data_IF_438633401308
#
_entry.id   IF_438633401308
#
_cell.length_a   1.000
_cell.length_b   1.000
_cell.length_c   1.000
_cell.angle_alpha   90.00
_cell.angle_beta   90.00
_cell.angle_gamma   90.00
#
_symmetry.space_group_name_H-M   'P 1'
#
loop_
_entity.id
_entity.type
_entity.pdbx_description
1 polymer ?
#
# COMPACT_ATOMS: atom_id res chain seq x y z
N UNK A 1 -6.14 7.75 -57.32
CA UNK A 1 -4.73 8.31 -56.92
C UNK A 1 -4.99 8.55 -55.57
N UNK A 2 -3.92 8.77 -54.43
CA UNK A 2 -4.28 8.96 -53.44
C UNK A 2 -5.10 10.08 -52.67
N UNK A 3 -5.34 10.21 -51.43
CA UNK A 3 -5.92 11.86 -50.90
C UNK A 3 -4.48 11.52 -49.52
N UNK A 4 -4.21 12.30 -49.53
CA UNK A 4 -3.14 13.04 -48.61
C UNK A 4 -3.84 13.56 -47.45
N UNK A 5 -4.38 13.12 -46.33
CA UNK A 5 -4.34 12.82 -44.69
C UNK A 5 -3.49 12.46 -43.67
N UNK A 6 -2.64 13.69 -43.40
CA UNK A 6 -1.41 13.36 -42.38
C UNK A 6 -2.15 13.86 -41.40
N UNK A 7 -3.11 13.32 -40.59
CA UNK A 7 -4.00 14.90 -39.36
C UNK A 7 -2.89 14.98 -38.27
N UNK A 8 -3.40 16.24 -38.23
CA UNK A 8 -3.09 16.71 -37.03
C UNK A 8 -2.46 16.39 -35.93
N UNK A 9 -2.69 14.97 -35.71
CA UNK A 9 -2.10 14.39 -34.57
C UNK A 9 -1.21 13.41 -34.77
N UNK A 10 0.00 13.47 -35.95
CA UNK A 10 1.42 12.92 -36.36
C UNK A 10 1.64 14.06 -35.94
N UNK A 11 1.63 15.59 -36.69
CA UNK A 11 2.64 16.35 -36.22
C UNK A 11 2.76 17.26 -34.51
N UNK A 12 1.41 16.99 -33.99
CA UNK A 12 1.55 16.90 -32.25
C UNK A 12 2.15 15.82 -31.52
N UNK A 13 2.48 14.50 -32.48
CA UNK A 13 3.20 13.94 -31.46
C UNK A 13 4.56 13.45 -31.57
N UNK A 14 5.02 14.14 -33.10
CA UNK A 14 6.01 14.51 -33.34
C UNK A 14 6.67 15.99 -32.85
N UNK A 15 5.56 16.79 -32.20
CA UNK A 15 6.23 18.07 -31.67
C UNK A 15 6.78 18.24 -29.72
N UNK A 16 5.69 16.94 -29.52
CA UNK A 16 5.87 16.20 -27.83
C UNK A 16 6.67 15.40 -28.18
N UNK A 17 7.63 14.58 -28.97
CA UNK A 17 8.84 13.90 -29.08
C UNK A 17 10.02 14.92 -28.96
N UNK A 18 9.64 16.21 -29.78
CA UNK A 18 11.08 17.05 -29.99
C UNK A 18 10.89 18.46 -28.73
N UNK A 19 10.24 18.31 -27.78
CA UNK A 19 10.05 19.13 -26.12
C UNK A 19 10.00 18.45 -25.44
N UNK A 20 9.23 17.08 -25.12
CA UNK A 20 9.17 16.14 -23.85
C UNK A 20 10.12 15.59 -23.43
N UNK A 21 11.00 14.88 -24.07
CA UNK A 21 12.23 14.16 -23.88
C UNK A 21 13.56 15.04 -23.20
N UNK A 22 13.61 16.33 -23.20
CA UNK A 22 14.75 16.91 -22.79
C UNK A 22 13.98 18.04 -21.55
N UNK A 23 12.78 18.55 -21.66
CA UNK A 23 12.15 19.16 -20.38
C UNK A 23 12.01 17.98 -18.97
N UNK A 24 11.60 17.30 -19.65
CA UNK A 24 11.68 16.03 -18.51
C UNK A 24 12.65 15.77 -17.72
N UNK A 25 14.17 15.61 -18.29
CA UNK A 25 15.38 14.73 -17.74
C UNK A 25 15.67 16.27 -17.15
N UNK A 26 15.73 17.42 -17.53
CA UNK A 26 16.16 18.77 -17.11
C UNK A 26 15.02 19.08 -15.81
N UNK A 27 13.71 18.84 -15.72
CA UNK A 27 13.13 19.14 -14.27
C UNK A 27 13.52 18.31 -13.40
N UNK A 28 13.87 16.79 -13.63
CA UNK A 28 14.39 15.80 -13.25
C UNK A 28 16.33 16.49 -12.39
N UNK A 29 16.92 16.61 -13.05
CA UNK A 29 17.81 17.25 -12.64
C UNK A 29 17.98 18.10 -12.00
N UNK A 30 17.00 19.73 -12.17
CA UNK A 30 16.51 20.91 -11.48
C UNK A 30 16.02 19.97 -10.06
N UNK A 31 15.08 19.29 -10.12
CA UNK A 31 14.66 18.38 -8.37
C UNK A 31 15.83 17.83 -7.80
N UNK A 32 16.96 17.39 -8.52
CA UNK A 32 18.00 16.94 -7.99
C UNK A 32 19.07 17.70 -7.29
N UNK A 33 18.54 19.36 -7.06
CA UNK A 33 19.89 19.99 -6.76
C UNK A 33 19.68 20.20 -4.84
N UNK A 34 20.70 19.31 -4.43
CA UNK A 34 20.34 19.71 -2.65
C UNK A 34 18.89 18.92 -1.90
N UNK A 35 18.90 17.87 -2.46
CA UNK A 35 17.91 17.03 -1.31
C UNK A 35 18.52 17.08 0.37
N UNK A 36 17.80 17.83 1.07
CA UNK A 36 18.58 17.97 2.47
C UNK A 36 19.31 16.05 3.17
N UNK A 37 20.48 16.04 3.48
CA UNK A 37 20.51 14.92 4.48
C UNK A 37 19.20 14.81 5.92
N UNK A 38 19.67 13.62 5.68
CA UNK A 38 19.11 12.70 7.05
C UNK A 38 19.05 13.65 8.25
N UNK A 39 18.30 13.63 9.42
CA UNK A 39 18.42 14.25 10.70
C UNK A 39 17.43 13.51 11.88
N UNK A 40 17.96 13.61 12.76
CA UNK A 40 17.42 13.00 14.16
C UNK A 40 16.35 13.87 14.44
N UNK A 41 15.44 12.95 15.19
CA UNK A 41 14.01 13.62 15.79
C UNK A 41 14.36 14.42 17.07
N UNK A 42 15.98 14.10 17.81
CA UNK A 42 16.33 14.85 18.47
C UNK A 42 17.11 16.49 17.84
N UNK A 43 17.49 16.36 17.10
CA UNK A 43 18.11 17.84 16.03
C UNK A 43 16.85 18.47 15.42
N UNK A 44 15.51 17.47 15.21
CA UNK A 44 14.33 18.44 14.58
C UNK A 44 13.23 18.95 16.07
N UNK A 45 13.63 18.04 17.38
CA UNK A 45 12.92 18.58 18.14
C UNK A 45 13.50 20.30 19.19
N UNK A 46 15.50 19.52 18.91
CA UNK A 46 16.25 20.78 19.26
C UNK A 46 16.08 22.16 18.62
N UNK A 47 16.00 21.98 17.10
CA UNK A 47 15.57 23.18 16.39
C UNK A 47 13.96 23.78 16.36
N UNK A 48 13.14 22.69 16.74
CA UNK A 48 11.77 23.22 17.08
C UNK A 48 11.62 23.70 18.55
N UNK A 49 12.79 23.80 19.44
CA UNK A 49 12.46 24.48 20.81
C UNK A 49 13.91 25.75 20.66
N UNK A 50 15.04 25.52 19.63
CA UNK A 50 15.65 26.38 19.71
C UNK A 50 16.27 27.46 18.54
N UNK A 51 15.19 27.10 17.78
CA UNK A 51 15.10 28.17 16.11
C UNK A 51 14.48 29.41 16.47
N UNK A 52 15.08 30.00 15.78
CA UNK A 52 14.10 31.85 15.47
C UNK A 52 13.02 31.52 14.80
N UNK A 53 12.19 32.16 14.98
CA UNK A 53 10.64 32.06 14.18
C UNK A 53 10.88 32.38 12.97
N UNK A 54 10.36 31.58 12.22
CA UNK A 54 9.96 32.09 10.38
C UNK A 54 9.37 33.30 10.50
N UNK A 55 9.61 34.73 9.79
CA UNK A 55 9.42 35.52 9.64
C UNK A 55 8.80 36.07 8.46
N UNK A 56 8.77 35.59 7.56
CA UNK A 56 8.24 35.30 6.38
C UNK A 56 6.37 35.25 5.85
N UNK A 57 5.90 35.46 5.04
CA UNK A 57 4.84 35.28 4.52
C UNK A 57 4.27 34.05 3.75
N UNK A 58 3.61 33.36 4.48
CA UNK A 58 3.23 31.93 4.06
C UNK A 58 2.33 32.51 2.32
N UNK A 59 2.94 31.52 1.68
CA UNK A 59 2.08 32.06 0.10
C UNK A 59 0.67 30.91 0.05
N UNK A 60 0.29 30.61 0.97
CA UNK A 60 -0.73 29.84 0.73
C UNK A 60 -2.07 30.11 1.78
N UNK A 61 -2.02 30.84 2.56
CA UNK A 61 -3.13 31.00 3.66
C UNK A 61 -2.69 32.77 4.02
N UNK A 62 -3.73 33.14 4.52
CA UNK A 62 -3.78 34.80 5.20
C UNK A 62 -2.87 34.46 6.61
N UNK A 63 -2.26 35.62 6.76
CA UNK A 63 -1.57 35.47 8.05
C UNK A 63 -2.28 35.48 9.39
N UNK A 64 -3.91 35.80 9.40
CA UNK A 64 -4.43 35.18 10.32
C UNK A 64 -4.85 33.39 10.48
N UNK A 65 -4.30 32.93 9.44
CA UNK A 65 -4.05 31.30 9.65
C UNK A 65 -2.65 30.63 9.15
N UNK A 66 -2.08 31.50 8.50
CA UNK A 66 -0.68 30.98 8.94
C UNK A 66 0.32 30.08 10.64
N UNK A 67 0.40 29.17 10.39
CA UNK A 67 1.10 28.57 11.40
C UNK A 67 2.69 29.18 12.02
N UNK A 68 2.38 29.00 13.03
CA UNK A 68 3.77 29.39 13.67
C UNK A 68 5.13 28.60 13.46
N UNK A 69 5.97 29.02 12.55
CA UNK A 69 7.06 28.00 11.78
C UNK A 69 8.23 28.39 11.85
N UNK A 70 8.94 27.42 12.57
CA UNK A 70 10.63 27.78 12.37
C UNK A 70 11.16 27.37 10.85
N UNK A 71 12.74 27.82 10.67
CA UNK A 71 13.49 27.20 9.80
C UNK A 71 14.13 26.12 9.89
N UNK A 72 14.04 24.76 8.87
CA UNK A 72 14.79 23.62 9.69
C UNK A 72 14.56 23.45 8.01
N UNK A 73 15.78 24.04 7.52
CA UNK A 73 16.76 23.62 6.57
C UNK A 73 16.68 21.83 5.98
N UNK A 74 16.97 20.80 7.13
CA UNK A 74 16.67 19.47 6.95
C UNK A 74 15.61 19.11 6.08
N UNK A 75 14.50 20.01 6.64
CA UNK A 75 13.20 19.62 5.76
C UNK A 75 12.81 20.88 4.82
N UNK A 76 13.70 21.38 4.43
CA UNK A 76 13.87 22.11 2.71
C UNK A 76 13.03 23.34 3.16
N UNK A 77 12.52 23.90 4.34
CA UNK A 77 12.51 24.77 4.83
C UNK A 77 11.67 25.55 6.10
N UNK A 78 10.96 26.47 5.70
CA UNK A 78 10.08 26.50 6.89
C UNK A 78 9.12 25.23 7.38
N UNK A 79 9.06 25.32 8.83
CA UNK A 79 8.22 23.79 9.38
C UNK A 79 7.07 24.06 10.58
N UNK A 80 5.88 24.38 10.46
CA UNK A 80 5.43 24.21 11.94
C UNK A 80 5.50 23.81 12.88
N UNK A 81 5.58 24.62 14.08
CA UNK A 81 6.22 24.01 15.37
C UNK A 81 5.28 22.47 15.84
N UNK A 82 3.69 22.75 15.58
CA UNK A 82 2.61 21.87 15.68
C UNK A 82 2.62 20.94 15.01
N UNK A 83 3.06 20.76 13.82
CA UNK A 83 3.54 19.37 12.60
C UNK A 83 4.58 18.78 13.35
N UNK A 84 5.88 19.31 14.37
CA UNK A 84 7.04 18.59 14.88
C UNK A 84 6.58 17.95 16.22
N UNK A 85 5.68 18.36 17.01
CA UNK A 85 5.10 18.12 18.53
C UNK A 85 3.89 16.98 17.89
N UNK A 86 3.05 16.91 16.90
CA UNK A 86 1.87 15.80 16.33
C UNK A 86 3.52 14.37 16.19
N UNK A 87 4.24 14.96 14.91
CA UNK A 87 4.78 13.60 14.37
C UNK A 87 5.97 13.47 15.57
N UNK A 88 6.31 13.79 16.68
CA UNK A 88 6.71 13.29 17.68
C UNK A 88 5.82 11.93 18.71
N UNK A 89 4.68 12.69 18.83
CA UNK A 89 3.22 12.04 19.03
C UNK A 89 3.60 10.69 18.49
N UNK A 90 3.46 10.56 17.17
CA UNK A 90 3.48 9.30 16.51
C UNK A 90 4.51 8.09 16.80
N UNK A 91 5.60 8.91 17.23
CA UNK A 91 7.46 8.56 17.47
C UNK A 91 7.34 8.37 18.88
N UNK A 92 6.47 8.21 19.87
CA UNK A 92 6.81 8.64 21.37
C UNK A 92 7.22 6.94 21.97
N UNK A 93 7.02 5.60 20.90
CA UNK A 93 7.90 4.88 21.78
C UNK A 93 9.53 4.65 21.02
N UNK A 94 10.07 5.66 20.21
CA UNK A 94 11.23 5.75 19.40
C UNK A 94 12.24 6.49 20.28
N UNK A 95 13.49 6.42 20.02
CA UNK A 95 14.59 8.13 20.61
C UNK A 95 14.26 9.20 20.29
N UNK A 96 15.09 9.49 21.22
CA UNK A 96 15.35 10.74 20.14
C UNK A 96 16.69 10.90 19.00
N UNK A 97 17.31 9.82 19.53
CA UNK A 97 18.17 9.28 18.28
C UNK A 97 17.63 8.69 17.01
N UNK A 98 16.24 8.59 17.00
CA UNK A 98 15.18 7.86 15.67
C UNK A 98 15.71 8.80 14.63
N UNK A 99 16.21 8.06 13.61
CA UNK A 99 16.32 9.49 12.25
C UNK A 99 15.45 9.17 11.18
N UNK A 100 15.02 10.75 10.51
CA UNK A 100 13.80 11.00 9.81
C UNK A 100 14.50 11.49 8.73
N UNK A 101 13.79 11.61 7.19
CA UNK A 101 13.90 11.91 6.06
C UNK A 101 13.24 12.65 5.25
N UNK A 102 12.99 14.01 4.84
CA UNK A 102 12.63 14.64 3.85
C UNK A 102 12.34 13.29 2.68
N UNK A 103 11.12 12.80 2.08
CA UNK A 103 10.87 12.33 0.86
C UNK A 103 10.51 12.79 -0.25
N UNK A 104 9.39 14.03 0.45
CA UNK A 104 8.82 14.97 -0.83
C UNK A 104 8.42 16.59 0.04
N UNK A 105 9.22 17.47 -0.89
CA UNK A 105 7.87 18.69 -0.14
C UNK A 105 7.03 19.37 -1.68
N UNK A 106 5.76 19.65 -1.35
CA UNK A 106 4.71 20.31 -2.33
C UNK A 106 4.57 21.86 -1.32
N UNK A 107 5.81 22.52 -1.64
CA UNK A 107 5.96 23.67 -1.41
C UNK A 107 5.73 24.27 0.35
N UNK A 108 4.52 24.88 0.00
CA UNK A 108 4.36 24.88 1.12
C UNK A 108 3.03 24.15 1.77
N UNK A 109 2.25 23.67 0.80
CA UNK A 109 1.48 22.62 1.20
C UNK A 109 1.47 21.51 2.41
N UNK A 110 2.55 20.45 1.98
CA UNK A 110 2.79 19.50 2.35
C UNK A 110 4.29 19.08 2.42
N UNK A 111 4.75 18.24 3.44
CA UNK A 111 5.83 17.58 3.31
C UNK A 111 5.83 16.06 3.96
N UNK A 112 6.06 14.75 3.46
CA UNK A 112 6.43 13.74 3.32
C UNK A 112 7.92 13.30 4.46
N UNK A 113 7.53 12.72 5.25
CA UNK A 113 8.48 12.14 5.83
C UNK A 113 8.40 10.82 6.14
N UNK A 114 9.60 10.12 6.27
CA UNK A 114 10.08 8.91 6.43
C UNK A 114 10.29 8.18 8.03
N UNK A 115 9.89 7.32 8.53
CA UNK A 115 10.37 7.46 10.26
C UNK A 115 10.14 5.28 10.62
N UNK A 116 10.92 4.74 10.78
CA UNK A 116 10.74 3.32 11.62
C UNK A 116 9.73 2.73 10.32
N UNK A 117 9.97 2.69 8.94
CA UNK A 117 9.34 1.66 8.52
C UNK A 117 7.44 2.29 8.10
N UNK A 118 7.42 3.49 8.47
CA UNK A 118 5.87 4.10 8.73
C UNK A 118 6.80 5.50 7.97
N UNK A 119 5.38 6.22 6.78
CA UNK A 119 5.53 7.22 6.03
C UNK A 119 4.67 8.18 6.41
N UNK A 120 5.02 9.46 6.73
CA UNK A 120 4.14 10.62 7.94
C UNK A 120 4.26 12.06 7.06
N UNK A 121 3.18 12.33 6.36
CA UNK A 121 2.58 13.70 5.65
C UNK A 121 2.55 14.54 6.54
N UNK A 122 3.07 15.65 6.96
CA UNK A 122 3.20 16.60 7.46
C UNK A 122 2.73 18.01 6.89
N UNK A 123 1.38 18.67 7.06
CA UNK A 123 0.80 19.62 6.63
C UNK A 123 1.64 20.96 6.87
N UNK A 124 1.78 22.22 5.85
CA UNK A 124 2.71 22.98 5.88
C UNK A 124 2.16 24.35 6.13
N UNK A 125 0.79 24.16 5.64
CA UNK A 125 0.03 25.52 5.21
C UNK A 125 -0.83 25.98 6.10
N UNK A 126 -1.03 25.16 7.38
CA UNK A 126 -1.84 25.26 8.10
C UNK A 126 -1.73 24.79 9.76
N UNK A 127 -2.06 24.53 10.47
CA UNK A 127 -2.19 24.24 11.68
C UNK A 127 -2.62 23.02 11.93
N UNK A 128 -1.96 22.00 12.29
CA UNK A 128 -2.50 20.40 12.95
C UNK A 128 -2.65 19.58 11.89
N UNK A 129 -1.38 18.88 11.40
CA UNK A 129 -1.42 17.46 10.54
C UNK A 129 -0.58 16.87 10.38
N UNK A 130 -0.27 15.38 10.82
CA UNK A 130 0.24 14.80 10.33
C UNK A 130 -0.45 13.37 10.02
N UNK A 131 0.24 12.22 9.08
CA UNK A 131 -0.45 11.24 8.70
C UNK A 131 0.11 10.16 8.07
N UNK A 132 -0.30 8.93 8.81
CA UNK A 132 0.65 7.48 8.11
C UNK A 132 -0.01 7.53 6.61
N UNK A 133 1.40 7.86 5.72
CA UNK A 133 0.99 7.49 4.62
C UNK A 133 1.97 5.97 4.37
N UNK A 134 1.73 5.46 2.82
CA UNK A 134 1.93 4.30 2.33
C UNK A 134 3.49 3.54 2.34
N UNK A 135 3.61 2.95 3.35
CA UNK A 135 5.46 2.17 3.50
C UNK A 135 5.80 1.73 1.86
N UNK A 136 4.71 1.72 1.52
CA UNK A 136 5.18 2.11 -0.71
C UNK A 136 5.27 3.30 -0.94
N UNK A 137 6.70 3.84 -0.67
CA UNK A 137 6.89 5.18 -1.19
C UNK A 137 6.16 5.99 -2.57
N UNK A 138 6.50 6.82 -2.52
CA UNK A 138 5.50 7.80 -3.56
C UNK A 138 3.88 7.23 -4.11
N UNK A 139 3.59 6.21 -3.17
CA UNK A 139 2.36 5.93 -3.44
C UNK A 139 1.78 7.08 -2.24
N UNK A 140 0.84 8.21 -2.39
CA UNK A 140 0.27 9.11 -1.98
C UNK A 140 -0.77 8.08 -0.90
N UNK A 141 -1.22 7.22 -0.77
CA UNK A 141 -2.28 6.28 -0.54
C UNK A 141 -1.28 6.27 1.33
N UNK A 142 -1.62 5.03 1.91
CA UNK A 142 -1.68 4.65 3.11
C UNK A 142 -1.22 2.79 3.60
N UNK A 143 -0.35 2.89 4.45
CA UNK A 143 0.95 1.92 4.62
C UNK A 143 0.96 0.41 5.11
N UNK A 144 1.95 -0.38 5.12
CA UNK A 144 2.46 -1.62 4.71
C UNK A 144 3.76 -2.66 4.52
N UNK A 145 4.62 -3.03 5.01
CA UNK A 145 4.16 -4.63 5.94
C UNK A 145 4.02 -5.91 5.40
N UNK A 146 4.58 -7.30 5.84
CA UNK A 146 3.97 -8.42 5.40
C UNK A 146 3.51 -9.47 6.94
N UNK A 147 4.08 -9.07 8.00
CA UNK A 147 3.55 -9.24 8.83
C UNK A 147 2.57 -8.50 9.27
N UNK A 148 1.75 -7.67 8.62
CA UNK A 148 0.59 -7.02 8.79
C UNK A 148 0.46 -6.56 7.03
N UNK A 149 -1.00 -6.27 7.01
CA UNK A 149 -1.58 -5.95 5.32
C UNK A 149 -2.33 -4.85 5.33
N UNK A 150 -2.23 -3.81 5.68
CA UNK A 150 -3.00 -2.53 4.65
C UNK A 150 -2.64 -1.95 3.34
N UNK A 151 -1.80 -3.15 2.44
CA UNK A 151 -1.06 -2.79 1.02
C UNK A 151 -2.20 -2.47 0.24
N UNK A 152 -2.55 -1.86 -0.52
CA UNK A 152 -3.63 -1.07 -1.05
C UNK A 152 -3.53 -2.21 -2.14
N UNK A 153 -4.74 -3.50 -2.33
CA UNK A 153 -4.87 -4.42 -2.64
C UNK A 153 -5.36 -4.12 -4.05
N UNK A 154 -5.46 -2.88 -4.45
CA UNK A 154 -5.60 -2.74 -5.65
C UNK A 154 -4.47 -2.01 -7.04
N UNK A 155 -3.47 -2.12 -5.93
CA UNK A 155 -2.30 -1.67 -6.76
C UNK A 155 -0.50 -2.53 -6.38
N UNK A 156 -0.97 -2.60 -5.06
CA UNK A 156 0.52 -3.37 -4.14
C UNK A 156 0.45 -4.53 -3.93
N UNK A 157 -0.91 -4.98 -3.63
CA UNK A 157 -1.04 -6.95 -3.63
C UNK A 157 -1.42 -7.38 -5.03
N UNK A 158 -2.99 -6.80 -5.69
CA UNK A 158 -2.68 -6.85 -7.09
C UNK A 158 -1.80 -6.87 -8.37
N UNK A 159 -0.67 -6.40 -7.51
CA UNK A 159 0.52 -6.46 -8.09
C UNK A 159 1.81 -8.10 -8.21
N UNK A 160 1.35 -8.33 -7.24
CA UNK A 160 1.75 -9.78 -6.25
C UNK A 160 1.69 -10.59 -7.02
N UNK A 161 2.72 -11.57 -7.47
CA UNK A 161 2.52 -12.92 -7.87
C UNK A 161 2.29 -13.58 -7.06
N UNK A 162 1.87 -15.27 -7.43
CA UNK A 162 1.07 -16.42 -6.77
C UNK A 162 1.86 -16.47 -5.20
N UNK A 163 3.20 -16.81 -5.63
CA UNK A 163 4.32 -17.15 -4.51
C UNK A 163 4.57 -16.24 -3.35
N UNK A 164 4.22 -14.86 -4.36
CA UNK A 164 4.51 -14.08 -3.05
C UNK A 164 3.33 -13.47 -1.94
N UNK A 165 1.78 -13.53 -2.75
CA UNK A 165 0.94 -13.81 -1.89
C UNK A 165 1.20 -14.78 -1.18
N UNK A 166 1.41 -16.23 -1.17
CA UNK A 166 1.38 -17.66 -0.67
C UNK A 166 2.07 -16.89 0.55
N UNK A 167 3.91 -16.73 0.36
CA UNK A 167 4.77 -16.21 1.13
C UNK A 167 3.91 -15.23 2.46
N UNK A 168 3.55 -14.51 1.64
CA UNK A 168 2.50 -13.57 2.63
C UNK A 168 1.57 -13.62 4.00
N UNK A 169 1.05 -15.03 2.98
CA UNK A 169 0.07 -15.30 3.23
C UNK A 169 0.19 -16.54 5.08
N UNK A 170 1.53 -16.74 4.44
CA UNK A 170 2.89 -18.17 5.75
C UNK A 170 3.07 -17.13 6.69
N UNK A 171 3.75 -15.66 6.27
CA UNK A 171 4.06 -15.26 7.69
C UNK A 171 3.22 -14.45 8.64
N UNK A 172 2.09 -14.01 7.70
CA UNK A 172 1.14 -13.33 8.49
C UNK A 172 0.17 -14.06 9.56
N UNK A 173 -0.06 -14.86 8.48
CA UNK A 173 -0.33 -16.44 9.58
C UNK A 173 0.65 -16.90 10.79
N UNK A 174 1.60 -16.81 10.59
CA UNK A 174 2.25 -17.69 11.79
C UNK A 174 2.44 -16.44 13.00
N UNK A 175 2.74 -15.32 12.48
CA UNK A 175 2.64 -14.23 13.35
C UNK A 175 1.04 -14.07 14.50
N UNK A 176 0.13 -14.29 13.74
CA UNK A 176 -1.36 -14.83 14.27
C UNK A 176 -1.18 -15.93 14.81
N UNK A 177 -0.25 -16.83 14.74
CA UNK A 177 -0.23 -18.30 15.81
C UNK A 177 0.03 -17.71 16.69
N UNK A 178 1.56 -17.25 16.26
CA UNK A 178 2.22 -17.29 17.67
C UNK A 178 1.11 -16.05 18.97
N UNK A 179 0.77 -15.33 18.51
CA UNK A 179 -0.32 -14.87 18.73
C UNK A 179 -1.12 -15.10 19.85
N UNK A 180 -1.70 -15.90 19.20
CA UNK A 180 -3.20 -17.11 19.57
C UNK A 180 -3.20 -18.16 20.51
N UNK A 181 -1.78 -18.65 19.55
CA UNK A 181 -1.72 -20.38 19.89
C UNK A 181 -1.63 -20.69 21.55
N UNK A 182 -1.02 -20.12 21.43
CA UNK A 182 -0.89 -20.41 23.57
C UNK A 182 -1.93 -20.04 24.29
N UNK A 183 -3.17 -19.57 24.05
CA UNK A 183 -4.62 -19.65 24.77
C UNK A 183 -5.91 -19.83 23.63
N UNK A 184 -6.38 -19.95 22.60
CA UNK A 184 -6.53 -19.89 21.98
C UNK A 184 -6.65 -20.17 20.24
N UNK A 185 -6.13 -21.56 20.24
CA UNK A 185 -5.49 -22.08 18.88
C UNK A 185 -6.47 -22.27 17.78
N UNK A 186 -8.14 -22.39 18.24
CA UNK A 186 -8.99 -22.52 17.34
C UNK A 186 -9.65 -21.17 16.82
N UNK A 187 -8.99 -19.63 17.57
CA UNK A 187 -9.80 -18.75 17.49
C UNK A 187 -8.92 -17.72 16.40
N UNK A 188 -8.18 -18.27 15.42
CA UNK A 188 -7.06 -17.07 15.07
C UNK A 188 -7.76 -16.38 13.99
N UNK A 189 -8.08 -15.12 14.65
CA UNK A 189 -8.42 -14.18 13.68
C UNK A 189 -7.69 -13.56 12.26
N UNK A 190 -8.26 -14.57 11.35
CA UNK A 190 -8.04 -13.67 9.93
C UNK A 190 -8.34 -13.19 9.34
N UNK A 191 -9.04 -12.10 10.08
CA UNK A 191 -9.29 -10.44 9.50
C UNK A 191 -9.54 -10.03 8.35
N UNK A 192 -9.50 -8.46 8.07
CA UNK A 192 -9.33 -7.81 6.80
C UNK A 192 -7.80 -7.69 6.09
N UNK A 193 -6.88 -8.21 6.85
CA UNK A 193 -5.45 -8.25 6.22
C UNK A 193 -5.30 -9.95 5.51
N UNK A 194 -5.71 -11.06 6.04
CA UNK A 194 -5.95 -12.05 5.22
C UNK A 194 -7.10 -11.86 4.08
N UNK A 195 -8.15 -10.85 4.29
CA UNK A 195 -9.26 -11.18 3.35
C UNK A 195 -9.13 -10.07 1.98
N UNK A 196 -7.63 -8.80 2.12
CA UNK A 196 -7.06 -8.17 1.42
C UNK A 196 -6.29 -8.85 0.58
N UNK A 197 -5.48 -9.70 1.40
CA UNK A 197 -4.50 -10.46 0.75
C UNK A 197 -5.18 -11.88 -0.35
N UNK A 198 -5.91 -12.13 -0.03
CA UNK A 198 -7.23 -13.29 -1.00
C UNK A 198 -7.84 -12.72 -2.10
N UNK A 199 -8.10 -11.22 -1.64
CA UNK A 199 -8.82 -10.55 -2.87
C UNK A 199 -8.08 -10.39 -3.55
N UNK A 200 -7.03 -9.71 -3.39
CA UNK A 200 -5.71 -9.28 -4.88
C UNK A 200 -5.52 -10.66 -5.48
N UNK A 201 -5.02 -11.94 -4.86
CA UNK A 201 -5.05 -13.06 -5.42
C UNK A 201 -6.15 -13.64 -6.59
N UNK A 202 -7.30 -12.90 -6.74
CA UNK A 202 -8.47 -13.56 -7.57
C UNK A 202 -8.41 -12.59 -9.08
N UNK A 203 -7.33 -11.48 -9.01
CA UNK A 203 -7.11 -10.96 -10.14
C UNK A 203 -5.65 -11.77 -10.88
N UNK A 204 -5.56 -12.44 -10.31
CA UNK A 204 -4.20 -13.63 -10.88
C UNK A 204 -4.53 -14.86 -11.28
N UNK A 205 -5.32 -14.89 -10.28
CA UNK A 205 -5.85 -17.27 -9.72
C UNK A 205 -4.77 -17.48 -8.89
N UNK A 206 -4.42 -16.64 -8.22
CA UNK A 206 -3.30 -17.48 -7.12
C UNK A 206 -4.29 -17.76 -5.96
N UNK A 207 -5.56 -17.66 -5.69
CA UNK A 207 -6.27 -18.19 -5.01
C UNK A 207 -6.29 -19.24 -4.16
N UNK A 208 -5.88 -20.52 -4.54
CA UNK A 208 -6.23 -21.34 -3.66
C UNK A 208 -4.79 -21.77 -3.18
N UNK A 209 -3.41 -21.67 -3.64
CA UNK A 209 -2.14 -22.04 -3.17
C UNK A 209 -2.08 -20.74 -1.67
N UNK A 210 -2.51 -19.70 -1.39
CA UNK A 210 -2.87 -18.50 -0.42
C UNK A 210 -3.41 -18.82 0.42
N UNK A 211 -4.68 -19.26 0.13
CA UNK A 211 -5.98 -19.47 1.05
C UNK A 211 -5.57 -20.73 1.39
N UNK A 212 -4.52 -22.00 1.46
CA UNK A 212 -4.08 -23.24 1.76
C UNK A 212 -2.82 -22.41 2.57
N UNK A 213 -2.33 -21.57 2.46
CA UNK A 213 -0.88 -21.65 3.15
C UNK A 213 -1.27 -20.63 4.44
N UNK A 214 -2.40 -19.65 3.79
CA UNK A 214 -3.06 -18.72 5.18
C UNK A 214 -3.59 -19.52 6.31
N UNK A 215 -4.21 -20.19 5.92
CA UNK A 215 -5.01 -21.15 6.82
C UNK A 215 -3.68 -22.20 7.89
N UNK A 216 -3.08 -22.58 7.16
CA UNK A 216 -2.24 -23.92 7.41
C UNK A 216 -1.13 -23.13 8.40
N UNK A 217 -0.81 -21.52 8.28
CA UNK A 217 -0.09 -21.07 8.74
C UNK A 217 -0.30 -20.65 10.48
N UNK A 218 -2.15 -20.15 10.05
CA UNK A 218 -2.55 -19.53 11.32
C UNK A 218 -2.90 -20.44 12.19
N UNK A 219 -3.35 -21.68 12.07
CA UNK A 219 -4.17 -22.52 12.42
C UNK A 219 -3.09 -23.87 12.78
N UNK A 220 -2.50 -24.47 12.07
CA UNK A 220 -1.97 -25.61 11.98
C UNK A 220 -1.72 -25.88 10.58
N UNK A 221 -1.06 -27.01 10.06
CA UNK A 221 -1.34 -27.56 8.69
C UNK A 221 -2.24 -29.14 9.24
N UNK A 222 -3.41 -29.34 8.39
CA UNK A 222 -4.53 -30.53 8.49
C UNK A 222 -3.67 -31.36 8.81
N UNK A 223 -2.92 -32.11 8.51
CA UNK A 223 -1.73 -33.31 8.95
C UNK A 223 -1.07 -33.58 9.96
N UNK A 224 -0.96 -32.27 11.18
CA UNK A 224 -0.71 -32.03 12.18
C UNK A 224 -2.05 -31.68 12.91
N UNK A 225 -2.96 -31.50 12.70
CA UNK A 225 -3.86 -30.77 13.39
C UNK A 225 -3.82 -32.34 14.87
N UNK A 226 -3.98 -33.16 14.67
CA UNK A 226 -4.21 -34.26 15.52
C UNK A 226 -2.87 -34.86 16.14
N UNK A 227 -1.93 -34.67 15.68
CA UNK A 227 -0.46 -34.87 16.49
C UNK A 227 0.28 -33.24 17.22
N UNK A 228 -0.05 -32.44 16.98
CA UNK A 228 -0.18 -30.96 18.07
C UNK A 228 -1.40 -31.13 19.03
N UNK A 229 -2.72 -31.22 18.92
CA UNK A 229 -4.01 -31.08 19.38
C UNK A 229 -4.21 -32.29 20.04
N UNK A 230 -4.91 -32.92 21.12
CA UNK A 230 -5.52 -34.22 21.99
C UNK A 230 -7.16 -34.03 22.18
N UNK A 231 -8.03 -34.79 21.08
CA UNK A 231 -9.43 -34.91 21.80
C UNK A 231 -10.55 -33.91 20.94
N UNK A 232 -10.97 -33.14 21.95
CA UNK A 232 -11.90 -32.11 21.60
C UNK A 232 -11.66 -31.06 20.79
N UNK A 233 -10.22 -30.81 21.81
CA UNK A 233 -9.14 -29.39 21.01
C UNK A 233 -8.80 -29.39 19.67
N UNK A 234 -8.30 -30.93 19.22
CA UNK A 234 -8.01 -31.08 17.09
C UNK A 234 -9.44 -31.03 16.81
N UNK A 235 -10.11 -31.51 17.54
CA UNK A 235 -11.87 -31.64 16.52
C UNK A 235 -12.08 -30.05 16.47
N UNK A 236 -11.97 -28.98 17.71
CA UNK A 236 -12.17 -27.44 17.59
C UNK A 236 -11.18 -26.92 16.39
N UNK A 237 -9.79 -27.33 16.38
CA UNK A 237 -9.25 -25.78 15.65
C UNK A 237 -9.59 -26.87 13.87
N UNK A 238 -10.10 -28.42 13.63
CA UNK A 238 -10.09 -28.77 12.44
C UNK A 238 -11.72 -27.74 11.98
N UNK A 239 -12.39 -27.73 12.78
CA UNK A 239 -13.88 -27.18 12.51
C UNK A 239 -13.46 -25.58 12.21
N UNK A 240 -12.59 -24.88 12.93
CA UNK A 240 -12.04 -23.57 12.75
C UNK A 240 -11.40 -23.14 11.04
N UNK A 241 -10.66 -23.88 10.97
CA UNK A 241 -10.02 -24.25 9.52
C UNK A 241 -10.81 -24.65 8.69
N UNK A 242 -11.75 -25.21 8.59
CA UNK A 242 -13.23 -25.59 7.66
C UNK A 242 -13.79 -24.83 7.82
N UNK A 243 -14.37 -23.59 8.74
CA UNK A 243 -14.80 -22.83 8.81
C UNK A 243 -14.27 -21.36 7.64
N UNK A 244 -13.06 -20.94 7.84
CA UNK A 244 -12.32 -20.78 7.27
C UNK A 244 -12.27 -20.41 5.90
N UNK A 245 -11.73 -21.80 5.94
CA UNK A 245 -11.92 -22.24 4.00
C UNK A 245 -13.02 -21.89 3.16
N UNK A 246 -14.16 -21.95 4.46
CA UNK A 246 -15.37 -21.45 3.41
C UNK A 246 -15.67 -20.54 3.69
N UNK A 247 -15.35 -19.78 4.26
CA UNK A 247 -15.22 -18.01 4.70
C UNK A 247 -14.18 -16.95 3.61
N UNK A 248 -13.08 -17.72 3.45
CA UNK A 248 -12.06 -17.40 2.27
C UNK A 248 -12.82 -17.65 0.58
N UNK A 249 -13.41 -18.63 0.89
CA UNK A 249 -14.16 -18.91 -0.65
C UNK A 249 -15.00 -17.74 -1.05
N UNK A 250 -15.79 -17.35 0.15
CA UNK A 250 -16.73 -16.19 -0.63
C UNK A 250 -16.25 -15.09 -0.54
N UNK A 251 -14.70 -14.70 -0.07
CA UNK A 251 -14.04 -13.22 -0.26
C UNK A 251 -13.70 -13.52 -1.70
N UNK A 252 -13.30 -14.80 -2.11
CA UNK A 252 -12.83 -14.54 -3.30
C UNK A 252 -14.04 -14.71 -4.35
N UNK A 253 -14.64 -15.31 -3.95
CA UNK A 253 -16.51 -14.85 -4.80
C UNK A 253 -16.47 -13.22 -5.30
N UNK A 254 -16.89 -12.96 -4.27
CA UNK A 254 -16.89 -11.49 -4.22
C UNK A 254 -16.10 -10.89 -4.77
N UNK A 255 -14.65 -10.67 -4.78
CA UNK A 255 -13.52 -9.88 -5.53
C UNK A 255 -13.45 -10.48 -7.05
N UNK A 256 -14.26 -11.49 -6.95
CA UNK A 256 -14.27 -12.26 -8.55
C UNK A 256 -15.36 -11.14 -9.28
N UNK A 257 -16.34 -11.27 -8.73
CA UNK A 257 -17.34 -10.10 -9.12
C UNK A 257 -17.20 -8.85 -9.37
N UNK A 258 -16.83 -8.41 -8.64
CA UNK A 258 -15.89 -7.04 -8.96
C UNK A 258 -15.13 -6.80 -9.61
N UNK A 259 -14.33 -7.69 -10.01
CA UNK A 259 -13.56 -7.07 -10.72
C UNK A 259 -13.83 -7.40 -12.64
N UNK A 260 -15.11 -8.43 -12.58
CA UNK A 260 -15.54 -9.02 -13.49
C UNK A 260 -16.93 -7.34 -14.06
N UNK A 261 -17.48 -6.97 -12.76
CA UNK A 261 -18.07 -5.78 -13.19
C UNK A 261 -16.71 -4.57 -13.77
N UNK A 262 -15.82 -4.20 -13.10
CA UNK A 262 -15.24 -3.31 -13.79
C UNK A 262 -14.51 -3.56 -15.15
N UNK A 263 -14.65 -4.96 -15.67
CA UNK A 263 -13.84 -4.93 -17.20
C UNK A 263 -15.35 -4.83 -17.83
N UNK A 264 -16.99 -4.59 -17.47
CA UNK A 264 -17.97 -4.48 -18.16
C UNK A 264 -18.72 -5.73 -18.55
N UNK A 265 -18.52 -6.50 -17.73
CA UNK A 265 -18.84 -8.28 -17.80
C UNK A 265 -18.74 -8.38 -18.96
N UNK A 266 -18.15 -8.34 -20.17
CA UNK A 266 -17.54 -9.04 -21.48
C UNK A 266 -16.28 -9.43 -21.35
N UNK A 267 -15.98 -10.51 -21.89
CA UNK A 267 -14.45 -10.96 -21.95
C UNK A 267 -13.95 -10.10 -23.52
N UNK A 268 -12.26 -10.12 -23.76
CA UNK A 268 -12.25 -9.34 -24.96
C UNK A 268 -12.66 -9.56 -26.01
N UNK A 269 -12.93 -11.47 -25.95
CA UNK A 269 -13.55 -11.88 -27.29
C UNK A 269 -15.39 -11.77 -27.27
N UNK A 270 -15.34 -10.82 -26.39
CA UNK A 270 -17.13 -10.45 -26.85
C UNK A 270 -17.81 -11.43 -25.97
N UNK A 271 -17.47 -12.52 -25.66
CA UNK A 271 -18.42 -13.05 -24.67
C UNK A 271 -18.68 -12.80 -23.56
N UNK A 272 -19.88 -13.18 -23.25
CA UNK A 272 -19.93 -12.97 -21.46
C UNK A 272 -19.40 -13.33 -20.61
N UNK A 273 -19.02 -12.83 -19.54
CA UNK A 273 -18.21 -13.42 -18.35
C UNK A 273 -19.32 -14.11 -17.24
N UNK A 274 -18.78 -15.75 -17.39
CA UNK A 274 -19.20 -16.74 -17.12
C UNK A 274 -18.95 -16.25 -14.96
N UNK A 275 -20.64 -15.72 -14.38
CA UNK A 275 -20.92 -15.93 -13.19
C UNK A 275 -20.65 -17.45 -12.38
N UNK A 276 -19.96 -17.80 -11.40
CA UNK A 276 -19.88 -18.71 -10.64
C UNK A 276 -18.62 -19.41 -11.26
N UNK A 277 -18.02 -19.10 -12.25
CA UNK A 277 -16.89 -19.86 -12.75
C UNK A 277 -15.92 -20.04 -11.48
N UNK A 278 -14.97 -21.02 -11.19
CA UNK A 278 -14.28 -20.84 -9.91
C UNK A 278 -13.11 -19.67 -9.75
N UNK A 279 -12.46 -20.34 -9.13
CA UNK A 279 -11.07 -18.32 -9.00
C UNK A 279 -9.86 -19.33 -9.90
N UNK A 280 -9.94 -20.30 -10.98
CA UNK A 280 -8.87 -20.71 -11.92
C UNK A 280 -9.03 -20.15 -12.90
N UNK A 281 -9.83 -19.30 -13.37
CA UNK A 281 -9.39 -18.39 -14.79
C UNK A 281 -9.79 -16.90 -14.09
N UNK A 282 -9.06 -16.04 -15.09
CA UNK A 282 -8.81 -14.69 -13.85
C UNK A 282 -10.48 -14.46 -14.52
N UNK A 283 -10.49 -13.28 -13.66
CA UNK A 283 -12.03 -12.47 -13.98
C UNK A 283 -12.25 -11.67 -14.90
N UNK A 284 -10.87 -11.84 -15.44
CA UNK A 284 -11.45 -10.66 -17.01
C UNK A 284 -11.47 -11.26 -18.18
N UNK A 285 -11.63 -12.72 -18.30
CA UNK A 285 -11.97 -14.01 -19.51
C UNK A 285 -12.78 -14.74 -19.01
N UNK A 286 -13.28 -15.22 -20.04
CA UNK A 286 -14.54 -16.05 -19.78
C UNK A 286 -14.46 -17.58 -20.07
N UNK A 287 -13.23 -17.77 -20.46
CA UNK A 287 -12.08 -18.98 -20.52
C UNK A 287 -10.53 -18.83 -19.99
N UNK A 288 -10.12 -20.45 -19.35
CA UNK A 288 -8.32 -20.06 -19.58
C UNK A 288 -8.18 -20.11 -20.79
N UNK A 289 -9.10 -20.44 -22.28
CA UNK A 289 -8.46 -20.25 -23.34
C UNK A 289 -7.89 -18.62 -24.30
N UNK A 290 -9.41 -17.91 -23.69
CA UNK A 290 -8.99 -16.59 -23.40
C UNK A 290 -8.50 -15.78 -23.08
N UNK A 291 -8.05 -16.35 -21.77
CA UNK A 291 -6.79 -15.99 -21.01
C UNK A 291 -5.41 -15.66 -21.57
N UNK A 292 -4.85 -17.21 -21.90
CA UNK A 292 -3.52 -17.46 -23.09
C UNK A 292 -3.62 -16.69 -24.20
N UNK A 293 -5.08 -16.59 -25.04
CA UNK A 293 -5.15 -15.67 -25.81
C UNK A 293 -4.59 -14.21 -25.79
N UNK A 294 -4.61 -13.96 -24.94
CA UNK A 294 -4.52 -12.40 -24.53
C UNK A 294 -2.97 -12.25 -23.85
N UNK A 295 -2.19 -13.45 -23.78
CA UNK A 295 -1.01 -13.25 -23.18
C UNK A 295 0.28 -13.76 -24.14
N UNK A 296 -0.19 -13.52 -25.43
CA UNK A 296 0.33 -13.88 -26.76
C UNK A 296 0.28 -12.49 -27.64
#
# INVERSE_FOLDING_TARGET
>A
MPRHQSTTAQRARQAQRKTGGKYTVELRQAQAGSRPGPFTLGQLLTACGTAPDWTGKNPVVGPECAPEMFDFAPLGGPVPYSAVLLLLGLLAPTSRSTELELESRNGFHSLIVACSGRRFELVLSQDDYVTERCRVPGCELSPVSARSIPYCALRHLAARSEGELVEMATEWGNAQHEEFSAQSPAAVPLGEEGDQLIAATVAQCAFFPVQAALIASAYERPDMVDVVYFGEQAARVQHAMDTEYFRLMRVAAAARTRIQKLVGGRCACGAALQIGAGPKVPPQFCSAACATAAGR
#
